data_IF_967558438034
#
_entry.id   IF_967558438034
#
_cell.length_a   1.000
_cell.length_b   1.000
_cell.length_c   1.000
_cell.angle_alpha   90.00
_cell.angle_beta   90.00
_cell.angle_gamma   90.00
#
_symmetry.space_group_name_H-M   'P 1'
#
loop_
_entity.id
_entity.type
_entity.pdbx_description
1 polymer ?
#
# COMPACT_ATOMS: atom_id res chain seq x y z
N UNK A 1 4.44 -30.23 -34.93
CA UNK A 1 4.65 -30.29 -33.45
C UNK A 1 5.79 -30.10 -33.04
N UNK A 2 5.75 -28.48 -32.35
CA UNK A 2 6.84 -28.01 -31.89
C UNK A 2 5.86 -27.01 -30.66
N UNK A 3 6.12 -27.57 -30.05
CA UNK A 3 5.08 -26.72 -28.09
C UNK A 3 6.84 -26.12 -27.85
N UNK A 4 6.72 -25.19 -28.55
CA UNK A 4 8.26 -24.16 -28.03
C UNK A 4 7.17 -23.86 -26.51
N UNK A 5 8.03 -24.66 -25.54
CA UNK A 5 8.00 -24.42 -24.38
C UNK A 5 8.37 -23.06 -23.61
N UNK A 6 7.08 -22.27 -23.44
CA UNK A 6 7.35 -21.30 -22.84
C UNK A 6 7.75 -21.65 -21.48
N UNK A 7 9.38 -21.78 -21.49
CA UNK A 7 9.62 -22.09 -20.44
C UNK A 7 9.87 -20.21 -19.54
N UNK A 8 9.09 -19.82 -18.93
CA UNK A 8 9.10 -19.08 -18.14
C UNK A 8 10.32 -19.17 -17.23
N UNK A 9 11.34 -18.26 -17.97
CA UNK A 9 12.64 -18.36 -16.93
C UNK A 9 12.69 -16.51 -16.16
N UNK A 10 12.68 -16.64 -15.21
CA UNK A 10 12.30 -15.58 -14.59
C UNK A 10 13.58 -14.48 -15.27
N UNK A 11 12.78 -13.54 -15.74
CA UNK A 11 13.92 -12.52 -16.35
C UNK A 11 14.11 -11.89 -15.54
N UNK A 12 15.42 -10.85 -15.52
CA UNK A 12 16.26 -9.82 -14.61
C UNK A 12 15.24 -8.75 -14.75
N UNK A 13 14.60 -8.29 -15.20
CA UNK A 13 13.17 -7.37 -15.69
C UNK A 13 12.38 -7.60 -14.83
N UNK A 14 11.61 -8.86 -14.70
CA UNK A 14 10.75 -9.48 -13.81
C UNK A 14 11.35 -9.15 -12.14
N UNK A 15 12.44 -10.03 -11.80
CA UNK A 15 12.89 -9.81 -10.66
C UNK A 15 13.50 -7.99 -10.39
N UNK A 16 13.58 -6.90 -11.47
CA UNK A 16 13.75 -5.71 -10.95
C UNK A 16 12.31 -4.84 -10.84
N UNK A 17 11.19 -5.73 -11.24
CA UNK A 17 10.34 -5.12 -11.40
C UNK A 17 9.46 -5.61 -10.11
N UNK A 18 9.53 -6.64 -9.72
CA UNK A 18 9.13 -7.31 -8.54
C UNK A 18 9.76 -6.40 -6.67
N UNK A 19 11.34 -5.80 -6.93
CA UNK A 19 12.00 -5.43 -6.21
C UNK A 19 11.41 -3.82 -6.12
N UNK A 20 11.38 -3.04 -7.74
CA UNK A 20 10.64 -2.20 -7.20
C UNK A 20 9.57 -1.92 -6.83
N UNK A 21 8.26 -3.02 -7.08
CA UNK A 21 6.82 -2.24 -6.44
C UNK A 21 7.22 -3.46 -5.23
N UNK A 22 8.19 -3.77 -4.12
CA UNK A 22 8.08 -4.07 -3.16
C UNK A 22 8.93 -3.17 -2.60
N UNK A 23 9.35 -2.11 -3.00
CA UNK A 23 10.18 -1.03 -2.34
C UNK A 23 8.72 0.14 -2.18
N UNK A 24 7.83 0.30 -3.45
CA UNK A 24 7.62 1.60 -3.25
C UNK A 24 6.06 1.19 -1.96
N UNK A 25 5.50 -0.35 -2.15
CA UNK A 25 4.81 -0.77 -1.18
C UNK A 25 5.12 -0.64 0.03
N UNK A 26 6.74 -1.22 0.50
CA UNK A 26 7.06 -1.48 2.17
C UNK A 26 7.46 0.05 2.53
N UNK A 27 7.54 1.07 1.97
CA UNK A 27 7.98 2.49 2.31
C UNK A 27 7.41 3.44 2.43
N UNK A 28 7.25 4.31 0.86
CA UNK A 28 6.71 5.56 0.22
C UNK A 28 5.21 5.56 0.80
N UNK A 29 4.61 4.72 0.45
CA UNK A 29 3.13 4.83 -0.05
C UNK A 29 2.18 4.71 1.69
N UNK A 30 3.23 3.74 2.87
CA UNK A 30 3.16 4.11 4.09
C UNK A 30 3.47 4.63 4.83
N UNK A 31 4.53 5.34 4.40
CA UNK A 31 4.69 6.86 5.12
C UNK A 31 3.40 7.88 4.82
N UNK A 32 3.11 8.11 3.50
CA UNK A 32 2.05 8.91 3.27
C UNK A 32 0.61 8.73 3.78
N UNK A 33 0.61 7.92 3.97
CA UNK A 33 -0.79 7.22 4.97
C UNK A 33 -0.06 7.86 6.31
N UNK A 34 0.55 7.68 7.02
CA UNK A 34 1.21 7.86 8.44
C UNK A 34 1.03 9.44 8.29
N UNK A 35 1.78 10.10 7.60
CA UNK A 35 1.55 11.30 7.44
C UNK A 35 0.33 12.48 6.81
N UNK A 36 -0.72 11.53 6.40
CA UNK A 36 -2.62 11.99 5.60
C UNK A 36 -3.16 11.98 7.38
N UNK A 37 -3.04 10.87 8.12
CA UNK A 37 -3.39 10.55 9.04
C UNK A 37 -3.19 11.50 10.26
N UNK A 38 -1.71 11.88 10.60
CA UNK A 38 -0.73 12.98 11.63
C UNK A 38 -1.50 14.38 11.27
N UNK A 39 -1.34 14.99 9.93
CA UNK A 39 -2.63 15.99 9.84
C UNK A 39 -3.49 15.95 9.66
N UNK A 40 -4.41 15.20 9.71
CA UNK A 40 -5.89 15.05 9.66
C UNK A 40 -5.83 15.61 11.31
N UNK A 41 -4.92 14.79 11.94
CA UNK A 41 -5.26 14.98 13.81
C UNK A 41 -5.49 16.47 13.73
N UNK A 42 -4.67 17.18 13.21
CA UNK A 42 -4.85 18.66 13.75
C UNK A 42 -6.28 19.53 13.00
N UNK A 43 -6.92 18.57 12.14
CA UNK A 43 -8.67 18.91 11.79
C UNK A 43 -9.62 18.33 12.65
N UNK A 44 -9.15 17.15 13.43
CA UNK A 44 -10.19 16.73 14.36
C UNK A 44 -9.69 17.21 15.97
N UNK A 45 -8.68 17.77 16.11
CA UNK A 45 -8.73 18.44 17.59
C UNK A 45 -9.72 19.42 17.46
N UNK A 46 -10.80 19.39 18.35
CA UNK A 46 -11.05 20.68 18.74
C UNK A 46 -10.74 21.72 19.36
N UNK A 47 -9.64 21.60 19.57
CA UNK A 47 -8.54 22.87 20.23
C UNK A 47 -8.04 23.80 19.04
N UNK A 48 -8.12 22.55 17.79
CA UNK A 48 -7.70 23.62 16.47
C UNK A 48 -8.69 24.18 15.43
N UNK A 49 -9.79 23.28 15.55
CA UNK A 49 -10.69 23.76 14.58
C UNK A 49 -12.12 23.40 15.64
N UNK A 50 -13.03 23.95 15.35
CA UNK A 50 -14.28 23.97 16.10
C UNK A 50 -15.53 24.15 14.82
N UNK A 51 -16.20 24.20 15.50
CA UNK A 51 -17.93 24.34 14.96
C UNK A 51 -18.84 23.31 14.09
N UNK A 52 -19.81 23.68 13.56
CA UNK A 52 -20.45 22.54 12.86
C UNK A 52 -19.96 21.57 11.03
N UNK A 53 -19.18 22.49 11.11
CA UNK A 53 -18.35 21.87 10.03
C UNK A 53 -17.39 21.19 10.61
N UNK A 54 -16.58 20.89 11.71
CA UNK A 54 -15.46 20.53 12.37
C UNK A 54 -16.70 19.38 13.01
N UNK A 55 -16.84 19.58 13.26
CA UNK A 55 -17.88 18.00 14.05
C UNK A 55 -18.50 17.09 13.04
N UNK A 56 -19.42 17.88 12.08
CA UNK A 56 -19.44 16.74 10.49
C UNK A 56 -18.34 16.39 10.11
N UNK A 57 -16.89 16.77 9.70
CA UNK A 57 -15.53 16.55 9.61
C UNK A 57 -15.01 15.06 10.30
N UNK A 58 -15.29 15.16 11.93
CA UNK A 58 -14.93 13.91 12.85
C UNK A 58 -15.94 13.03 12.78
N UNK A 59 -17.38 13.38 12.78
CA UNK A 59 -18.13 12.75 12.78
C UNK A 59 -18.60 11.55 11.49
N UNK A 60 -18.43 12.14 10.35
CA UNK A 60 -18.95 11.89 9.26
C UNK A 60 -17.57 11.19 8.00
N UNK A 61 -16.95 12.58 7.89
CA UNK A 61 -15.82 12.52 6.68
C UNK A 61 -14.82 11.81 7.14
N UNK A 62 -14.12 11.97 7.85
CA UNK A 62 -12.54 12.06 8.23
C UNK A 62 -12.81 10.17 8.99
N UNK A 63 -14.08 9.69 9.55
CA UNK A 63 -13.84 8.08 10.07
C UNK A 63 -13.90 7.44 8.70
N UNK A 64 -14.90 7.79 7.46
CA UNK A 64 -15.15 7.46 6.49
C UNK A 64 -13.43 7.02 5.52
N UNK A 65 -13.10 8.25 5.36
CA UNK A 65 -11.36 7.93 5.12
C UNK A 65 -10.52 7.37 5.43
N UNK A 66 -10.76 7.00 6.97
CA UNK A 66 -9.59 6.73 7.74
C UNK A 66 -9.70 5.13 7.80
N UNK A 67 -10.89 4.33 7.40
CA UNK A 67 -11.46 3.12 7.65
C UNK A 67 -10.71 2.70 5.71
N UNK A 68 -10.74 3.56 5.09
CA UNK A 68 -10.73 3.15 3.59
C UNK A 68 -8.82 3.04 3.16
N UNK A 69 -8.30 3.89 3.99
CA UNK A 69 -7.00 3.84 4.52
C UNK A 69 -6.53 2.63 5.49
N UNK A 70 -7.02 2.28 6.06
CA UNK A 70 -6.89 1.40 7.05
C UNK A 70 -6.92 -0.08 5.84
N UNK A 71 -7.86 -0.07 5.13
CA UNK A 71 -7.96 -1.31 4.51
C UNK A 71 -7.26 -1.79 3.41
N UNK A 72 -6.82 -0.48 3.23
CA UNK A 72 -5.72 -0.36 1.83
C UNK A 72 -4.54 -0.79 2.87
N UNK A 73 -4.08 -0.11 4.00
CA UNK A 73 -2.63 -1.10 4.46
C UNK A 73 -2.53 -2.20 4.93
N UNK A 74 -4.07 -2.75 4.97
CA UNK A 74 -4.19 -4.33 5.35
C UNK A 74 -3.94 -5.12 3.63
N UNK A 75 -4.27 -4.37 2.45
CA UNK A 75 -4.14 -4.97 1.36
C UNK A 75 -2.86 -4.84 0.39
N UNK A 76 -1.88 -3.65 1.16
CA UNK A 76 -0.64 -3.30 0.43
C UNK A 76 0.14 -4.37 1.69
N UNK A 77 -0.20 -4.92 2.96
CA UNK A 77 0.87 -5.62 3.44
C UNK A 77 0.52 -7.10 3.01
N UNK A 78 -0.74 -7.36 2.20
CA UNK A 78 -0.62 -8.38 1.87
C UNK A 78 -0.40 -8.76 0.49
N UNK A 79 0.13 -7.78 -0.25
CA UNK A 79 0.48 -7.70 -1.51
C UNK A 79 1.71 -7.49 -1.54
N UNK A 80 2.63 -7.06 -0.15
CA UNK A 80 4.17 -7.10 0.71
C UNK A 80 4.22 -8.48 0.48
N UNK A 81 3.65 -9.45 1.57
CA UNK A 81 3.56 -11.10 1.65
C UNK A 81 4.01 -11.81 0.17
N UNK A 82 2.82 -11.15 -0.57
CA UNK A 82 2.44 -11.80 -2.07
C UNK A 82 4.11 -11.72 -3.27
N UNK A 83 4.27 -10.37 -3.09
CA UNK A 83 5.94 -10.17 -3.79
C UNK A 83 7.04 -11.13 -3.26
N UNK A 84 7.42 -11.07 -1.95
CA UNK A 84 8.15 -12.21 -1.12
C UNK A 84 7.87 -13.52 -1.87
N UNK A 85 6.82 -14.27 -2.22
CA UNK A 85 6.40 -15.38 -2.65
C UNK A 85 7.31 -15.54 -3.99
N UNK A 86 7.00 -14.66 -4.68
CA UNK A 86 7.31 -14.45 -6.14
C UNK A 86 8.07 -13.64 -6.43
N UNK A 87 9.28 -13.08 -5.27
CA UNK A 87 10.75 -12.98 -5.35
C UNK A 87 11.51 -14.48 -5.28
N UNK A 88 11.04 -14.84 -4.37
CA UNK A 88 11.26 -16.27 -3.94
C UNK A 88 11.42 -17.55 -4.82
N UNK A 89 10.13 -17.43 -5.64
CA UNK A 89 10.21 -18.22 -6.81
C UNK A 89 11.10 -17.58 -8.37
N UNK A 90 11.35 -15.90 -8.75
CA UNK A 90 11.77 -16.07 -9.41
C UNK A 90 13.31 -16.31 -9.04
N UNK A 91 14.36 -16.38 -7.60
CA UNK A 91 15.11 -16.48 -7.66
C UNK A 91 15.41 -18.17 -7.69
N UNK A 92 14.74 -19.23 -7.29
CA UNK A 92 15.13 -19.92 -7.15
C UNK A 92 14.59 -21.05 -8.85
N UNK A 93 13.60 -20.05 -9.93
CA UNK A 93 13.54 -20.59 -11.08
C UNK A 93 14.85 -19.60 -12.16
N UNK A 94 15.72 -19.39 -11.14
CA UNK A 94 16.80 -19.30 -12.43
C UNK A 94 17.84 -20.05 -12.35
#
# INVERSE_FOLDING_TARGET
>A
MTTSGITVRSTPEAASAVSDLASIVNGTLLHHFDELRSIARVLTDPENWDGRGAADFRTNVWPSYERTLTDLHTQLDQLRARLAEIQNEIQNAG
#
